data_IF_623634645474
#
_entry.id   IF_623634645474
#
_cell.length_a   1.000
_cell.length_b   1.000
_cell.length_c   1.000
_cell.angle_alpha   90.00
_cell.angle_beta   90.00
_cell.angle_gamma   90.00
#
_symmetry.space_group_name_H-M   'P 1'
#
loop_
_entity.id
_entity.type
_entity.pdbx_description
1 polymer ?
#
# COMPACT_ATOMS: atom_id res chain seq x y z
N UNK A 1 6.47 -38.77 -43.43
CA UNK A 1 7.04 -39.28 -44.25
C UNK A 1 6.82 -37.55 -45.33
N UNK A 2 7.81 -36.99 -46.06
CA UNK A 2 8.50 -36.05 -47.22
C UNK A 2 9.76 -35.28 -46.89
N UNK A 3 10.70 -36.39 -47.45
CA UNK A 3 11.88 -36.01 -47.61
C UNK A 3 12.48 -35.66 -48.84
N UNK A 4 12.94 -34.04 -49.34
CA UNK A 4 13.15 -33.51 -50.53
C UNK A 4 14.64 -32.91 -50.12
N UNK A 5 15.62 -33.84 -50.66
CA UNK A 5 16.77 -33.32 -50.91
C UNK A 5 16.94 -32.24 -51.38
N UNK A 6 17.86 -31.27 -51.45
CA UNK A 6 18.46 -29.93 -52.48
C UNK A 6 19.78 -30.07 -52.15
N UNK A 7 19.94 -30.28 -53.29
CA UNK A 7 21.94 -30.71 -53.77
C UNK A 7 22.47 -29.38 -53.83
N UNK A 8 23.06 -28.52 -53.25
CA UNK A 8 23.94 -27.78 -53.57
C UNK A 8 25.46 -28.26 -53.56
N UNK A 9 25.89 -28.54 -54.93
CA UNK A 9 26.99 -28.67 -55.21
C UNK A 9 28.03 -27.65 -54.70
N UNK A 10 28.87 -28.32 -54.10
CA UNK A 10 30.38 -27.24 -54.00
C UNK A 10 31.28 -26.51 -54.46
N UNK A 11 30.46 -25.51 -54.85
CA UNK A 11 31.82 -24.59 -55.34
C UNK A 11 32.29 -24.25 -54.51
N UNK A 12 33.51 -24.35 -54.81
CA UNK A 12 34.66 -23.97 -53.27
C UNK A 12 35.01 -22.84 -53.99
N UNK A 13 34.69 -21.49 -52.67
CA UNK A 13 35.56 -20.22 -53.50
C UNK A 13 36.71 -20.33 -53.18
N UNK A 14 37.68 -20.10 -54.24
CA UNK A 14 39.13 -19.79 -54.38
C UNK A 14 39.76 -18.78 -53.52
N UNK A 15 40.81 -19.27 -52.63
CA UNK A 15 40.96 -18.67 -51.45
C UNK A 15 42.34 -17.26 -52.36
N UNK A 16 41.97 -17.18 -53.33
CA UNK A 16 43.48 -16.09 -54.07
C UNK A 16 42.91 -15.29 -54.44
N UNK A 17 41.65 -14.61 -54.44
CA UNK A 17 41.32 -13.27 -54.98
C UNK A 17 40.84 -12.32 -54.38
N UNK A 18 41.18 -11.86 -53.00
CA UNK A 18 40.41 -10.84 -52.23
C UNK A 18 41.06 -10.15 -51.42
N UNK A 19 42.76 -10.30 -51.68
CA UNK A 19 43.33 -9.48 -51.42
C UNK A 19 43.33 -7.78 -51.81
N UNK A 20 42.35 -7.34 -52.80
CA UNK A 20 42.37 -5.84 -52.95
C UNK A 20 41.45 -5.35 -52.70
N UNK A 21 41.22 -4.53 -52.10
CA UNK A 21 39.55 -3.55 -52.38
C UNK A 21 38.93 -3.67 -51.69
N UNK A 22 39.10 -3.73 -49.98
CA UNK A 22 38.00 -3.54 -48.97
C UNK A 22 38.41 -2.86 -48.49
N UNK A 23 38.66 -1.38 -48.80
CA UNK A 23 38.89 0.09 -48.12
C UNK A 23 37.76 0.86 -48.54
N UNK A 24 36.69 0.69 -49.31
CA UNK A 24 36.35 1.81 -50.34
C UNK A 24 34.71 2.03 -49.94
N UNK A 25 34.19 0.98 -49.77
CA UNK A 25 32.36 0.85 -49.14
C UNK A 25 31.94 0.97 -47.87
N UNK A 26 32.16 1.00 -46.68
CA UNK A 26 31.94 1.16 -45.35
C UNK A 26 31.17 2.07 -44.90
N UNK A 27 30.67 3.66 -46.11
CA UNK A 27 30.63 4.91 -45.37
C UNK A 27 28.81 5.51 -45.65
N UNK A 28 28.12 4.41 -45.77
CA UNK A 28 26.97 4.49 -45.67
C UNK A 28 25.76 3.01 -44.93
N UNK A 29 26.18 3.33 -43.56
CA UNK A 29 25.58 2.53 -42.73
C UNK A 29 24.28 3.34 -42.51
N UNK A 30 23.20 3.34 -42.67
CA UNK A 30 22.27 4.48 -41.64
C UNK A 30 22.31 4.40 -40.47
N UNK A 31 22.76 5.72 -39.77
CA UNK A 31 22.82 6.21 -38.58
C UNK A 31 21.52 5.87 -37.99
N UNK A 32 22.08 5.36 -37.28
CA UNK A 32 20.86 4.82 -35.72
C UNK A 32 20.50 5.85 -35.84
N UNK A 33 18.59 6.42 -35.26
CA UNK A 33 17.95 7.62 -35.20
C UNK A 33 18.29 7.84 -33.71
N UNK A 34 19.31 6.98 -32.28
CA UNK A 34 20.30 7.53 -31.25
C UNK A 34 21.55 8.31 -31.51
N UNK A 35 21.98 7.92 -32.86
CA UNK A 35 23.09 8.01 -33.15
C UNK A 35 23.49 9.57 -33.56
N UNK A 36 22.20 9.77 -34.19
CA UNK A 36 21.77 10.91 -35.29
C UNK A 36 21.58 12.01 -34.10
N UNK A 37 20.89 11.45 -33.39
CA UNK A 37 20.61 12.15 -31.70
C UNK A 37 21.78 13.15 -30.82
N UNK A 38 22.73 12.18 -30.76
CA UNK A 38 23.77 12.23 -29.52
C UNK A 38 24.77 12.91 -30.59
N UNK A 39 24.46 13.11 -32.01
CA UNK A 39 25.62 14.50 -32.81
C UNK A 39 24.70 16.00 -32.72
N UNK A 40 23.55 15.85 -32.96
CA UNK A 40 22.63 16.57 -32.64
C UNK A 40 22.47 18.09 -31.81
N UNK A 41 22.17 16.90 -30.57
CA UNK A 41 21.73 17.58 -29.30
C UNK A 41 22.55 17.72 -28.41
N UNK A 42 22.64 19.10 -27.85
CA UNK A 42 23.85 19.26 -26.66
C UNK A 42 23.66 18.67 -25.64
N UNK A 43 24.89 18.80 -24.77
CA UNK A 43 24.41 17.71 -23.49
C UNK A 43 23.51 18.54 -22.42
N UNK A 44 23.32 20.23 -22.77
CA UNK A 44 22.07 20.56 -22.10
C UNK A 44 20.41 19.80 -22.94
N UNK A 45 20.47 19.54 -23.86
CA UNK A 45 19.00 18.43 -24.60
C UNK A 45 19.05 17.50 -23.72
N UNK A 46 20.44 16.87 -23.70
CA UNK A 46 20.18 15.48 -22.90
C UNK A 46 20.11 15.28 -21.65
N UNK A 47 20.49 16.19 -20.46
CA UNK A 47 20.12 16.49 -19.39
C UNK A 47 18.88 16.76 -19.22
N UNK A 48 17.96 17.48 -19.91
CA UNK A 48 16.66 17.99 -19.97
C UNK A 48 15.81 16.97 -19.94
N UNK A 49 15.79 16.32 -21.37
CA UNK A 49 15.41 15.15 -21.63
C UNK A 49 14.99 14.39 -20.43
N UNK A 50 16.31 14.05 -19.66
CA UNK A 50 16.55 12.96 -18.93
C UNK A 50 15.47 13.31 -17.28
N UNK A 51 15.91 14.62 -17.01
CA UNK A 51 15.18 15.20 -16.24
C UNK A 51 13.90 15.66 -16.15
N UNK A 52 13.15 15.28 -17.47
CA UNK A 52 12.10 14.95 -17.69
C UNK A 52 11.63 13.59 -17.69
N UNK A 53 12.20 12.68 -18.08
CA UNK A 53 11.79 11.37 -17.71
C UNK A 53 11.74 10.66 -16.58
N UNK A 54 12.72 11.17 -15.53
CA UNK A 54 12.83 11.28 -14.16
C UNK A 54 11.78 11.79 -13.47
N UNK A 55 11.08 12.74 -13.79
CA UNK A 55 10.12 13.94 -13.44
C UNK A 55 8.81 13.08 -13.77
N UNK A 56 9.25 12.34 -14.77
CA UNK A 56 7.69 11.84 -15.29
C UNK A 56 7.80 9.94 -14.18
N UNK A 57 8.49 9.78 -14.15
CA UNK A 57 8.67 8.54 -13.18
C UNK A 57 7.96 8.92 -11.68
N UNK A 58 8.78 10.23 -11.11
CA UNK A 58 8.74 10.38 -10.30
C UNK A 58 6.75 10.66 -10.25
N UNK A 59 6.25 11.64 -10.78
CA UNK A 59 4.98 11.75 -10.99
C UNK A 59 3.73 10.22 -11.09
N UNK A 60 4.56 9.67 -11.59
CA UNK A 60 4.06 7.87 -11.87
C UNK A 60 3.83 7.37 -10.59
N UNK A 61 4.73 7.06 -9.83
CA UNK A 61 5.01 6.59 -8.74
C UNK A 61 4.12 7.23 -7.46
N UNK A 62 4.19 8.32 -7.70
CA UNK A 62 3.27 9.26 -6.54
C UNK A 62 2.10 9.34 -7.24
N UNK A 63 1.49 9.08 -8.43
CA UNK A 63 0.20 8.66 -8.63
C UNK A 63 -0.27 7.41 -8.29
N UNK A 64 0.96 6.27 -8.41
CA UNK A 64 0.44 5.16 -7.81
C UNK A 64 0.32 5.09 -6.58
N UNK A 65 1.42 5.05 -5.71
CA UNK A 65 0.81 5.38 -4.45
C UNK A 65 -0.35 5.97 -4.07
N UNK A 66 -0.33 7.35 -4.67
CA UNK A 66 -1.83 7.59 -4.11
C UNK A 66 -2.75 7.05 -4.43
N UNK A 67 -3.13 6.10 -5.51
CA UNK A 67 -4.18 5.50 -6.10
C UNK A 67 -4.20 4.12 -4.84
N UNK A 68 -3.10 3.66 -4.75
CA UNK A 68 -2.96 2.66 -3.75
C UNK A 68 -3.23 2.90 -2.23
N UNK A 69 -3.24 4.20 -1.73
CA UNK A 69 -3.39 4.79 -0.48
C UNK A 69 -4.85 5.15 -0.67
N UNK A 70 -5.46 5.50 -1.72
CA UNK A 70 -6.67 5.76 -1.91
C UNK A 70 -7.68 4.74 -1.66
N UNK A 71 -7.59 3.61 -2.61
CA UNK A 71 -7.79 1.88 -2.50
C UNK A 71 -7.60 1.70 -0.78
N UNK A 72 -6.52 1.77 -0.49
CA UNK A 72 -6.82 1.47 1.31
C UNK A 72 -7.46 2.04 1.88
N UNK A 73 -7.58 3.31 1.90
CA UNK A 73 -8.36 4.06 2.54
C UNK A 73 -9.91 3.78 2.69
N UNK A 74 -10.29 3.41 1.21
CA UNK A 74 -11.67 3.41 1.02
C UNK A 74 -12.10 2.05 1.64
N UNK A 75 -10.99 1.11 1.44
CA UNK A 75 -11.38 -0.51 1.40
C UNK A 75 -11.33 -0.19 3.15
N UNK A 76 -10.50 0.36 3.61
CA UNK A 76 -10.29 0.80 5.68
C UNK A 76 -12.15 1.83 5.90
N UNK A 77 -12.20 2.11 5.42
CA UNK A 77 -13.64 3.09 5.32
C UNK A 77 -14.47 2.47 5.51
N UNK A 78 -14.80 1.57 4.47
CA UNK A 78 -16.02 1.14 4.01
C UNK A 78 -16.09 -0.27 5.47
N UNK A 79 -15.10 -1.27 6.04
CA UNK A 79 -15.02 -2.07 6.90
C UNK A 79 -15.45 -1.14 8.03
N UNK A 80 -14.70 -0.39 8.62
CA UNK A 80 -15.19 0.81 9.96
C UNK A 80 -16.56 0.95 9.59
N UNK A 81 -17.51 1.66 8.72
CA UNK A 81 -18.47 2.02 8.23
C UNK A 81 -19.29 0.68 8.43
N UNK A 82 -18.94 -0.52 7.51
CA UNK A 82 -19.80 -1.48 8.27
C UNK A 82 -19.80 -2.64 9.49
N UNK A 83 -18.64 -1.91 10.17
CA UNK A 83 -18.44 -2.28 12.24
C UNK A 83 -19.82 -0.97 12.86
N UNK A 84 -19.56 -0.05 12.27
CA UNK A 84 -20.20 1.03 12.83
C UNK A 84 -21.77 0.63 12.67
N UNK A 85 -22.28 0.30 11.68
CA UNK A 85 -23.68 -0.52 11.17
C UNK A 85 -23.84 -1.49 12.07
N UNK A 86 -23.05 -2.40 12.12
CA UNK A 86 -23.81 -3.59 12.56
C UNK A 86 -23.13 -3.08 14.13
N UNK A 87 -22.59 -2.79 14.84
CA UNK A 87 -22.47 -2.33 16.10
C UNK A 87 -24.40 -1.34 16.62
N UNK A 88 -24.17 -0.58 15.54
CA UNK A 88 -25.77 0.09 15.63
C UNK A 88 -26.87 -1.05 15.57
N UNK A 89 -27.07 -2.30 14.60
CA UNK A 89 -27.97 -3.16 14.30
C UNK A 89 -27.84 -4.29 15.66
N UNK A 90 -26.70 -3.86 16.62
CA UNK A 90 -26.54 -5.19 17.25
C UNK A 90 -27.33 -4.55 18.52
N UNK A 91 -27.19 -3.16 18.89
CA UNK A 91 -27.73 -2.85 20.43
C UNK A 91 -29.12 -2.42 19.49
N UNK A 92 -29.71 -2.58 18.80
CA UNK A 92 -31.14 -2.57 18.69
C UNK A 92 -31.35 -3.89 18.54
N UNK A 93 -31.17 -4.92 18.04
CA UNK A 93 -31.14 -6.32 18.52
C UNK A 93 -31.09 -6.60 20.04
N UNK A 94 -30.16 -6.10 20.89
CA UNK A 94 -29.96 -6.72 22.01
C UNK A 94 -31.19 -5.90 22.80
N UNK A 95 -31.50 -4.74 22.39
CA UNK A 95 -32.55 -3.77 23.11
C UNK A 95 -34.01 -4.42 22.98
N UNK A 96 -34.35 -5.00 21.44
CA UNK A 96 -35.41 -6.12 20.91
C UNK A 96 -35.45 -6.93 22.26
N UNK A 97 -34.54 -7.64 22.20
CA UNK A 97 -34.26 -9.26 22.54
C UNK A 97 -34.77 -9.01 24.22
N UNK A 98 -33.93 -7.65 25.04
CA UNK A 98 -34.61 -7.57 26.35
C UNK A 98 -35.63 -7.05 26.73
N UNK A 99 -36.14 -6.71 25.81
CA UNK A 99 -37.76 -6.31 25.67
C UNK A 99 -38.54 -7.56 25.70
N UNK A 100 -38.73 -7.94 24.61
CA UNK A 100 -38.95 -9.42 24.22
C UNK A 100 -38.51 -10.49 25.93
N UNK A 101 -37.79 -10.39 26.43
CA UNK A 101 -36.98 -11.43 27.43
C UNK A 101 -37.58 -10.92 29.07
N UNK A 102 -37.94 -9.37 28.80
CA UNK A 102 -39.05 -9.35 29.67
C UNK A 102 -40.76 -9.13 29.99
N UNK A 103 -40.92 -8.88 28.60
CA UNK A 103 -42.14 -9.62 28.26
C UNK A 103 -42.30 -10.70 28.47
N UNK A 104 -41.63 -12.01 27.91
CA UNK A 104 -41.85 -13.25 28.44
C UNK A 104 -42.04 -13.34 29.59
N UNK A 105 -40.78 -13.16 30.53
CA UNK A 105 -40.68 -13.11 32.02
C UNK A 105 -41.80 -12.97 32.44
N UNK A 106 -42.22 -11.36 32.42
CA UNK A 106 -43.57 -10.91 32.63
C UNK A 106 -44.80 -11.62 32.50
N UNK A 107 -44.91 -12.41 31.89
CA UNK A 107 -46.15 -13.33 31.67
C UNK A 107 -46.28 -14.34 32.50
N UNK A 108 -45.04 -14.43 33.30
CA UNK A 108 -45.19 -15.55 34.73
C UNK A 108 -44.77 -15.61 35.75
N UNK A 109 -44.18 -14.04 36.14
CA UNK A 109 -43.80 -13.68 37.38
C UNK A 109 -43.83 -12.00 37.90
N UNK A 110 -44.89 -11.39 37.57
CA UNK A 110 -45.01 -10.31 37.13
C UNK A 110 -43.88 -9.32 36.45
N UNK A 111 -44.46 -8.46 36.09
CA UNK A 111 -43.43 -7.01 34.60
C UNK A 111 -42.30 -6.77 35.87
N UNK A 112 -42.62 -6.13 36.79
CA UNK A 112 -41.35 -5.84 37.78
C UNK A 112 -40.57 -6.86 37.78
N UNK A 113 -40.42 -7.81 38.43
CA UNK A 113 -39.32 -8.75 38.94
C UNK A 113 -38.97 -8.94 37.31
N UNK A 114 -39.45 -9.49 36.23
CA UNK A 114 -38.62 -9.56 35.00
C UNK A 114 -37.97 -8.41 34.77
N UNK A 115 -38.38 -7.13 34.80
CA UNK A 115 -37.31 -6.19 34.43
C UNK A 115 -36.22 -6.33 35.28
N UNK A 116 -36.50 -6.42 36.85
CA UNK A 116 -35.24 -6.37 37.52
C UNK A 116 -34.51 -7.89 37.21
N UNK A 117 -34.41 -9.14 36.69
CA UNK A 117 -33.82 -10.37 36.12
C UNK A 117 -33.50 -9.59 35.03
N UNK A 118 -33.80 -8.78 33.89
CA UNK A 118 -33.45 -8.44 32.87
C UNK A 118 -31.87 -7.42 33.02
N UNK A 119 -32.22 -6.56 33.85
CA UNK A 119 -31.51 -5.55 34.26
C UNK A 119 -29.95 -6.08 35.01
N UNK A 120 -30.31 -7.39 35.98
CA UNK A 120 -29.30 -8.10 36.52
C UNK A 120 -28.57 -8.68 35.30
N UNK A 121 -29.04 -9.21 34.49
CA UNK A 121 -28.12 -9.93 33.19
C UNK A 121 -27.48 -8.80 32.69
N UNK A 122 -27.88 -7.70 32.73
CA UNK A 122 -27.17 -6.33 31.95
C UNK A 122 -25.64 -5.55 32.64
N UNK A 123 -26.53 -6.30 33.91
CA UNK A 123 -24.95 -5.56 35.07
C UNK A 123 -24.14 -6.77 35.54
N UNK A 124 -24.13 -7.82 35.06
CA UNK A 124 -23.32 -8.74 34.86
C UNK A 124 -22.03 -9.31 33.55
N UNK A 125 -22.98 -8.46 32.49
CA UNK A 125 -23.11 -8.23 30.95
C UNK A 125 -21.22 -6.99 30.97
N UNK A 126 -22.33 -5.93 31.84
CA UNK A 126 -21.40 -4.67 31.93
C UNK A 126 -20.28 -4.84 32.48
N UNK A 127 -20.61 -5.23 33.72
CA UNK A 127 -18.82 -6.03 34.71
C UNK A 127 -17.98 -6.55 33.79
N UNK A 128 -18.40 -7.80 33.12
CA UNK A 128 -17.38 -8.62 32.51
C UNK A 128 -16.70 -7.65 31.67
N UNK A 129 -17.64 -6.78 30.65
CA UNK A 129 -16.94 -5.90 29.17
C UNK A 129 -16.27 -4.87 29.80
N UNK A 130 -16.39 -4.02 31.08
CA UNK A 130 -15.49 -3.50 31.56
C UNK A 130 -14.18 -4.30 31.91
N UNK A 131 -14.07 -5.35 32.79
CA UNK A 131 -12.97 -5.83 33.14
C UNK A 131 -12.23 -6.26 32.10
N UNK A 132 -12.91 -6.45 30.58
CA UNK A 132 -11.81 -7.08 29.49
C UNK A 132 -11.20 -5.64 29.16
N UNK A 133 -12.27 -4.54 28.86
CA UNK A 133 -12.17 -3.68 28.24
C UNK A 133 -10.67 -2.73 29.33
N UNK A 134 -10.99 -3.11 30.43
CA UNK A 134 -9.67 -2.21 31.40
C UNK A 134 -8.33 -3.25 30.98
N UNK A 135 -8.84 -4.63 30.85
CA UNK A 135 -7.23 -5.41 30.52
C UNK A 135 -6.46 -5.50 29.59
N UNK A 136 -7.83 -5.29 28.51
CA UNK A 136 -7.00 -4.49 26.89
C UNK A 136 -6.12 -3.47 27.13
N UNK A 137 -6.66 -2.59 27.91
CA UNK A 137 -6.52 -0.51 27.50
C UNK A 137 -4.70 -0.77 28.86
N UNK A 138 -4.90 -1.66 29.64
CA UNK A 138 -3.69 -1.93 30.12
C UNK A 138 -2.21 -2.73 29.59
N UNK A 139 -2.63 -3.40 28.60
CA UNK A 139 -1.75 -4.31 27.67
C UNK A 139 -1.30 -3.41 26.55
N UNK A 140 -2.35 -2.26 26.25
CA UNK A 140 -2.03 -1.07 25.20
C UNK A 140 -0.61 0.00 25.79
N UNK A 141 -1.17 0.03 27.55
CA UNK A 141 -0.03 0.86 28.09
C UNK A 141 1.05 0.08 28.21
N UNK A 142 1.04 -0.92 27.89
CA UNK A 142 2.61 -1.33 27.99
C UNK A 142 3.61 -1.53 27.18
N UNK A 143 3.48 -0.67 26.39
CA UNK A 143 4.43 -0.31 25.18
C UNK A 143 5.07 0.46 25.83
N UNK A 144 6.20 0.50 26.13
CA UNK A 144 7.30 1.46 26.90
C UNK A 144 8.18 1.69 25.90
N UNK A 145 8.22 2.35 24.53
CA UNK A 145 9.00 2.20 23.45
C UNK A 145 8.55 4.60 23.32
N UNK A 146 7.80 4.46 23.35
CA UNK A 146 7.83 5.71 22.46
C UNK A 146 7.71 7.57 23.67
N UNK A 147 7.82 6.96 24.90
CA UNK A 147 7.59 7.93 26.24
C UNK A 147 9.53 8.10 26.30
N UNK A 148 10.32 6.95 26.38
CA UNK A 148 11.80 7.73 26.38
C UNK A 148 12.27 8.12 25.32
N UNK A 149 11.56 8.03 23.93
CA UNK A 149 12.45 8.74 23.27
C UNK A 149 12.22 10.26 23.21
N UNK A 150 11.01 10.91 23.88
CA UNK A 150 10.49 11.78 24.15
C UNK A 150 11.58 12.80 25.36
N UNK A 151 11.94 11.56 26.39
CA UNK A 151 12.84 12.33 27.29
C UNK A 151 13.83 12.62 26.99
N UNK A 152 14.57 11.96 25.62
CA UNK A 152 16.01 11.77 25.56
C UNK A 152 15.98 12.91 24.51
N UNK A 153 15.67 14.20 24.53
CA UNK A 153 16.19 15.55 23.84
C UNK A 153 16.97 16.26 24.69
N UNK A 154 18.02 16.17 24.29
CA UNK A 154 18.94 16.38 24.74
C UNK A 154 19.39 18.36 24.82
N UNK A 155 19.36 18.85 25.67
CA UNK A 155 19.33 20.53 26.25
C UNK A 155 20.14 21.21 24.92
N UNK A 156 20.65 20.69 23.95
CA UNK A 156 21.45 21.00 22.88
C UNK A 156 20.71 21.66 21.79
N UNK A 157 19.41 21.59 21.64
CA UNK A 157 17.71 22.26 20.78
C UNK A 157 17.59 23.06 21.68
N UNK A 158 18.76 23.71 21.90
CA UNK A 158 18.04 25.22 22.53
C UNK A 158 19.25 26.42 21.59
N UNK A 159 19.37 26.72 21.00
CA UNK A 159 19.47 27.68 20.07
C UNK A 159 19.78 29.30 20.39
N UNK A 160 19.24 29.41 22.11
CA UNK A 160 19.87 30.61 22.68
C UNK A 160 20.32 31.36 23.10
N UNK A 161 21.74 30.52 23.55
CA UNK A 161 22.75 30.86 23.63
C UNK A 161 23.97 30.51 23.15
N UNK A 162 23.93 31.80 22.01
CA UNK A 162 25.05 32.31 21.86
C UNK A 162 25.61 33.68 23.03
N UNK A 163 26.03 33.49 23.69
CA UNK A 163 27.07 33.91 24.44
C UNK A 163 27.63 35.00 23.55
N UNK A 164 28.55 36.15 24.38
CA UNK A 164 28.69 36.72 25.39
C UNK A 164 28.51 38.45 24.65
#
# INVERSE_FOLDING_TARGET
MSSTPHDNPLGRPDPRLEGAGAHAASDDLPMTEPEVRARTESLGEMFSSFADHFSTLMRQELALAKAEATDTAKKAGTGAGMFAGAGVAAFFLLMFLSLALMWALGSVIHLGWAALIVAGVWAIALAVLAVIGKNRFNEMKGLPQTQDTMQDIPPTVNPSKETP
#
